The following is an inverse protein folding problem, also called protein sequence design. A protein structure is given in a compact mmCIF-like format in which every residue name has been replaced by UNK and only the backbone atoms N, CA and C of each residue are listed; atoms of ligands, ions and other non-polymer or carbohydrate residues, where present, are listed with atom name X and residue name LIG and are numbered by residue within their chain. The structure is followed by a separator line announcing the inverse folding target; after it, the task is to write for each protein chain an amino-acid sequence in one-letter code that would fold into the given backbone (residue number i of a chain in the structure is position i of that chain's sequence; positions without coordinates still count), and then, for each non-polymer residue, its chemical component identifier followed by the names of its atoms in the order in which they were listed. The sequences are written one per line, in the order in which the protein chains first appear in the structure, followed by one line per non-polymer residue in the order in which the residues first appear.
data_IF_387746431023
#
_entry.id   IF_387746431023
#
_cell.length_a   1.000
_cell.length_b   1.000
_cell.length_c   1.000
_cell.angle_alpha   90.00
_cell.angle_beta   90.00
_cell.angle_gamma   90.00
#
_symmetry.space_group_name_H-M   'P 1'
#
loop_
_entity.id
_entity.type
_entity.pdbx_description
1 polymer ?
#
# COMPACT_ATOMS: atom_id res chain seq x y z
N UNK A 1 21.85 8.06 15.49
CA UNK A 1 21.89 9.29 14.75
C UNK A 1 21.27 9.10 13.62
N UNK A 2 20.26 9.93 13.68
CA UNK A 2 19.09 9.98 12.47
C UNK A 2 19.27 10.22 11.10
N UNK A 3 18.84 9.23 9.88
CA UNK A 3 19.08 9.62 8.76
C UNK A 3 17.72 10.60 7.72
N UNK A 4 18.26 11.22 7.09
CA UNK A 4 16.64 12.42 6.37
C UNK A 4 17.49 11.92 4.87
N UNK A 5 15.99 11.43 4.33
CA UNK A 5 16.43 11.26 2.91
C UNK A 5 15.20 11.78 2.00
N UNK A 6 15.71 12.05 0.67
CA UNK A 6 15.05 12.78 -0.37
C UNK A 6 15.77 12.63 -1.25
N UNK A 7 14.53 11.76 -2.34
CA UNK A 7 15.02 11.64 -3.90
C UNK A 7 14.57 12.06 -5.39
N UNK A 8 14.84 11.54 -6.26
CA UNK A 8 15.02 12.58 -7.51
C UNK A 8 14.66 11.39 -8.49
N UNK A 9 13.56 10.95 -9.22
CA UNK A 9 13.43 9.86 -9.64
C UNK A 9 11.95 10.22 -11.10
N UNK A 10 12.65 9.53 -12.04
CA UNK A 10 12.00 9.15 -13.21
C UNK A 10 10.85 8.65 -13.03
N UNK A 11 9.88 8.96 -14.23
CA UNK A 11 8.37 8.26 -14.43
C UNK A 11 8.26 7.15 -15.13
N UNK A 12 8.05 6.35 -14.09
CA UNK A 12 8.71 4.72 -14.05
C UNK A 12 9.39 4.35 -12.46
N UNK A 13 9.82 5.45 -12.11
CA UNK A 13 10.30 5.02 -10.07
C UNK A 13 11.97 4.64 -10.39
N UNK A 14 12.84 4.93 -11.64
CA UNK A 14 14.25 5.01 -11.75
C UNK A 14 14.74 6.15 -10.77
N UNK A 15 15.44 5.99 -10.27
CA UNK A 15 16.10 6.71 -8.78
C UNK A 15 17.31 7.21 -9.30
N UNK A 16 17.56 8.77 -9.55
CA UNK A 16 18.97 9.26 -10.40
C UNK A 16 19.63 10.09 -9.15
N UNK A 17 19.00 10.31 -7.98
CA UNK A 17 19.84 11.34 -7.54
C UNK A 17 18.62 10.79 -5.83
N UNK A 18 19.75 10.96 -4.98
CA UNK A 18 19.22 10.87 -3.39
C UNK A 18 20.03 11.67 -2.88
N UNK A 19 19.09 12.35 -1.89
CA UNK A 19 19.85 13.22 -0.45
C UNK A 19 19.77 13.03 0.21
N UNK A 20 21.09 13.02 1.18
CA UNK A 20 21.11 12.62 2.30
C UNK A 20 21.36 13.67 3.77
N UNK A 21 20.99 13.27 4.45
CA UNK A 21 21.91 14.14 5.86
C UNK A 21 21.75 13.20 6.98
N UNK A 22 22.70 13.64 8.11
CA UNK A 22 22.34 13.27 9.51
C UNK A 22 21.86 14.21 10.00
N UNK A 23 23.02 15.68 10.16
CA UNK A 23 22.45 16.54 10.72
C UNK A 23 22.99 17.67 9.60
N UNK A 24 23.17 19.24 10.22
CA UNK A 24 23.37 20.30 9.56
C UNK A 24 25.17 20.51 8.60
N UNK A 25 26.01 19.20 9.21
CA UNK A 25 27.37 19.28 8.82
C UNK A 25 27.39 18.00 8.23
N UNK A 26 26.71 17.25 8.28
CA UNK A 26 27.46 16.06 7.94
C UNK A 26 26.00 15.25 7.29
N UNK A 27 26.50 14.97 5.66
CA UNK A 27 25.12 15.55 4.66
C UNK A 27 26.43 14.97 3.22
N UNK A 28 25.62 14.48 1.93
CA UNK A 28 25.57 13.77 1.00
C UNK A 28 24.88 13.86 -0.01
N UNK A 29 24.75 13.55 -0.92
CA UNK A 29 24.31 13.23 -2.29
C UNK A 29 25.04 11.95 -2.90
N UNK A 30 23.98 10.33 -3.12
CA UNK A 30 24.45 9.39 -4.24
C UNK A 30 23.44 10.08 -5.57
N UNK A 31 24.63 10.08 -6.30
CA UNK A 31 24.07 10.05 -8.17
C UNK A 31 25.09 9.71 -9.15
N UNK A 32 24.65 9.64 -10.26
CA UNK A 32 25.59 8.89 -11.26
C UNK A 32 26.37 7.50 -10.84
N UNK A 33 27.96 7.54 -10.98
CA UNK A 33 28.79 6.84 -10.36
C UNK A 33 28.29 5.93 -9.12
N UNK A 34 28.02 7.09 -7.98
CA UNK A 34 27.71 7.12 -6.74
C UNK A 34 26.17 6.59 -6.32
N UNK A 35 25.46 5.97 -7.46
CA UNK A 35 23.88 5.75 -6.92
C UNK A 35 24.66 4.38 -6.94
N UNK A 36 24.81 3.39 -5.94
CA UNK A 36 25.22 2.24 -6.02
C UNK A 36 24.35 1.68 -5.19
N UNK A 37 23.92 0.18 -5.08
CA UNK A 37 22.98 -0.56 -4.06
C UNK A 37 24.38 -0.66 -3.03
N UNK A 38 25.76 -0.69 -3.12
CA UNK A 38 26.76 -0.63 -2.37
C UNK A 38 26.95 0.32 -1.70
N UNK A 39 26.79 1.44 -2.25
CA UNK A 39 26.87 2.94 -1.26
C UNK A 39 25.41 3.30 -0.52
N UNK A 40 24.25 2.92 -1.29
CA UNK A 40 22.75 3.01 -0.16
C UNK A 40 22.91 2.12 0.93
N UNK A 41 23.24 1.17 0.83
CA UNK A 41 23.43 -0.03 2.16
C UNK A 41 24.39 0.82 3.21
N UNK A 42 25.84 1.03 2.41
CA UNK A 42 26.74 1.28 3.83
C UNK A 42 26.18 2.50 4.15
N UNK A 43 25.63 3.47 3.93
CA UNK A 43 24.71 4.41 4.29
C UNK A 43 23.31 4.40 5.55
N UNK A 44 22.90 3.04 5.48
CA UNK A 44 21.53 2.26 6.04
C UNK A 44 22.57 2.19 7.71
N UNK A 45 23.22 0.92 7.03
CA UNK A 45 24.15 0.39 7.95
C UNK A 45 24.87 1.46 9.62
N UNK A 46 24.99 2.61 8.24
CA UNK A 46 25.38 3.64 9.87
C UNK A 46 24.51 3.91 10.25
N UNK A 47 23.35 3.93 9.90
CA UNK A 47 22.04 4.26 10.69
C UNK A 47 21.31 3.79 12.22
N UNK A 48 21.65 4.19 13.22
CA UNK A 48 21.44 3.69 14.62
C UNK A 48 20.01 4.59 14.73
N UNK A 49 19.58 5.60 14.28
CA UNK A 49 18.55 6.27 14.71
C UNK A 49 17.29 6.40 13.31
N UNK A 50 16.63 7.17 13.64
CA UNK A 50 15.46 6.79 12.71
C UNK A 50 15.81 7.64 11.18
N UNK A 51 14.99 6.91 10.51
CA UNK A 51 15.05 7.44 8.66
C UNK A 51 13.46 8.56 8.73
N UNK A 52 13.71 9.58 8.46
CA UNK A 52 12.97 10.43 8.04
C UNK A 52 13.13 10.84 6.68
N UNK A 53 11.51 11.42 6.10
CA UNK A 53 11.35 11.44 4.35
C UNK A 53 10.39 12.09 4.70
N UNK A 54 10.15 12.93 3.30
CA UNK A 54 8.91 13.99 3.00
C UNK A 54 8.20 13.59 1.41
N UNK A 55 7.12 12.54 1.66
CA UNK A 55 6.35 11.92 0.56
C UNK A 55 6.66 10.41 0.74
N UNK A 56 6.45 10.27 -0.68
CA UNK A 56 6.25 8.73 -1.30
C UNK A 56 7.80 7.96 -1.17
N UNK A 57 8.73 8.87 -1.10
CA UNK A 57 10.11 8.54 -1.45
C UNK A 57 10.52 7.49 -1.28
N UNK A 58 10.23 6.64 -0.19
CA UNK A 58 11.08 6.00 0.83
C UNK A 58 10.14 4.40 -0.26
N UNK A 59 9.01 4.58 -0.30
CA UNK A 59 8.76 3.26 -1.59
C UNK A 59 9.18 3.44 -2.85
N UNK A 60 9.65 4.16 -3.39
CA UNK A 60 10.55 4.38 -4.91
C UNK A 60 11.88 3.63 -4.17
N UNK A 61 12.54 4.44 -3.31
CA UNK A 61 14.03 3.96 -3.54
C UNK A 61 13.73 2.47 -3.00
N UNK A 62 12.91 2.11 -2.43
CA UNK A 62 12.79 0.33 -2.03
C UNK A 62 12.89 -0.44 -3.40
N UNK A 63 11.98 0.03 -3.94
CA UNK A 63 11.61 -0.27 -5.26
C UNK A 63 13.06 -0.45 -6.32
N UNK A 64 13.81 0.22 -6.15
CA UNK A 64 14.56 1.12 -7.21
C UNK A 64 15.86 0.42 -6.50
N UNK A 65 16.13 0.07 -5.05
CA UNK A 65 17.51 -1.51 -5.34
C UNK A 65 16.80 -2.51 -4.40
N UNK A 66 15.44 -2.79 -4.77
CA UNK A 66 14.90 -4.12 -4.42
C UNK A 66 15.21 -4.54 -2.66
N UNK A 67 14.84 -3.58 -2.19
CA UNK A 67 15.64 -3.56 -0.42
C UNK A 67 13.97 -3.39 0.53
N UNK A 68 14.24 -3.69 1.83
CA UNK A 68 13.02 -3.23 2.26
C UNK A 68 13.42 -2.73 3.62
N UNK A 69 13.63 -1.41 3.89
CA UNK A 69 13.92 -0.28 4.83
C UNK A 69 12.95 -0.47 5.28
N UNK A 70 11.85 -0.27 5.44
CA UNK A 70 10.78 0.40 6.49
C UNK A 70 10.57 -1.18 7.39
N UNK A 71 10.50 -2.04 7.26
CA UNK A 71 10.77 -3.34 8.02
C UNK A 71 12.10 -3.56 9.20
N UNK A 72 13.38 -3.16 8.15
CA UNK A 72 14.25 -3.27 8.91
C UNK A 72 14.95 -1.87 9.89
N UNK A 73 14.02 -1.00 9.65
CA UNK A 73 14.82 0.55 10.23
C UNK A 73 13.37 1.33 10.86
N UNK A 74 13.53 2.12 11.62
CA UNK A 74 12.43 3.08 12.06
C UNK A 74 12.35 4.58 11.28
N UNK A 75 11.63 3.78 10.32
CA UNK A 75 10.80 5.09 9.05
C UNK A 75 9.92 6.04 9.86
N UNK A 76 9.61 6.93 9.64
CA UNK A 76 8.83 8.02 9.78
C UNK A 76 8.25 9.17 8.97
N UNK A 77 7.39 9.29 8.31
CA UNK A 77 7.16 10.02 7.36
C UNK A 77 7.06 11.26 7.59
N UNK A 78 7.65 12.69 7.70
CA UNK A 78 7.41 13.53 8.23
C UNK A 78 6.58 14.59 7.82
N UNK A 79 6.24 14.29 6.68
CA UNK A 79 4.34 15.20 6.14
C UNK A 79 3.41 14.45 6.66
N UNK A 80 3.23 13.42 7.19
CA UNK A 80 2.33 13.34 8.22
C UNK A 80 2.43 14.00 9.95
N UNK A 81 3.46 13.88 9.78
CA UNK A 81 3.86 14.87 11.51
C UNK A 81 3.34 15.78 11.45
N UNK A 82 3.93 16.42 10.06
CA UNK A 82 3.62 17.99 10.04
C UNK A 82 2.03 18.31 9.89
N UNK A 83 1.55 17.77 9.43
CA UNK A 83 -0.27 17.67 8.77
C UNK A 83 -0.83 17.64 10.40
N UNK A 84 -0.49 16.10 11.30
CA UNK A 84 -1.34 16.19 12.62
C UNK A 84 -0.52 16.81 13.44
N UNK A 85 0.23 18.02 13.87
CA UNK A 85 1.07 18.59 14.27
C UNK A 85 0.29 20.14 14.08
N UNK A 86 0.36 20.53 12.62
CA UNK A 86 0.13 21.70 12.62
C UNK A 86 -1.20 22.00 12.02
N UNK A 87 -2.49 21.60 12.28
CA UNK A 87 -3.81 21.58 11.22
C UNK A 87 -4.09 22.60 10.40
N UNK A 88 -4.68 22.79 9.48
CA UNK A 88 -5.23 24.04 9.44
C UNK A 88 -4.15 24.91 8.18
N UNK A 89 -3.40 24.18 7.74
CA UNK A 89 -2.65 25.01 6.51
C UNK A 89 -3.04 24.87 5.43
N UNK A 90 -3.25 25.65 5.12
CA UNK A 90 -3.37 26.18 3.29
C UNK A 90 -2.97 25.08 2.25
N UNK A 91 -1.33 24.58 2.49
CA UNK A 91 -1.05 23.65 1.79
C UNK A 91 0.37 23.07 2.86
N UNK A 92 0.57 21.64 2.65
CA UNK A 92 1.49 21.16 3.01
C UNK A 92 3.16 20.30 2.17
N UNK A 93 2.73 21.59 1.03
CA UNK A 93 4.75 21.43 0.27
C UNK A 93 5.72 21.78 1.12
N UNK A 94 6.91 20.94 1.34
CA UNK A 94 7.52 21.67 2.25
C UNK A 94 8.42 23.01 2.15
N UNK A 95 8.02 23.53 0.93
CA UNK A 95 8.38 24.97 0.69
C UNK A 95 7.78 25.83 1.49
N UNK A 96 6.34 25.84 1.35
CA UNK A 96 5.19 26.04 2.22
C UNK A 96 5.54 26.35 3.49
N UNK A 97 5.95 24.96 4.16
CA UNK A 97 6.03 24.81 5.65
C UNK A 97 7.50 25.50 5.81
N UNK A 98 8.75 25.35 5.45
CA UNK A 98 9.58 26.10 5.61
C UNK A 98 9.68 28.10 5.34
N UNK A 99 8.46 28.22 4.22
CA UNK A 99 8.77 29.37 4.09
C UNK A 99 7.90 30.15 5.73
N UNK A 100 6.87 29.40 5.89
CA UNK A 100 6.05 29.66 7.22
C UNK A 100 7.49 29.71 8.43
N UNK A 101 8.01 29.23 8.59
CA UNK A 101 9.48 28.79 9.60
C UNK A 101 10.85 29.76 9.23
N UNK A 102 10.53 31.06 7.71
CA UNK A 102 11.32 31.84 8.05
C UNK A 102 12.84 31.03 7.08
N UNK A 103 12.73 29.63 7.13
CA UNK A 103 13.62 28.98 6.42
C UNK A 103 14.03 29.72 5.02
N UNK A 104 15.00 29.97 4.51
CA UNK A 104 15.74 30.88 3.27
C UNK A 104 15.99 29.71 2.37
N UNK A 105 15.59 29.20 1.57
CA UNK A 105 15.88 28.65 -0.07
C UNK A 105 17.26 29.57 -0.59
N UNK A 106 18.37 29.28 -1.17
CA UNK A 106 18.98 30.30 -1.86
C UNK A 106 17.93 30.16 -3.79
N UNK A 107 17.00 29.82 -3.72
CA UNK A 107 16.13 29.72 -4.90
C UNK A 107 14.96 29.17 -3.90
N UNK A 108 14.03 30.56 -3.92
CA UNK A 108 12.62 30.42 -4.06
C UNK A 108 11.72 29.45 -4.80
N UNK A 109 12.06 29.56 -6.08
CA UNK A 109 11.66 28.73 -7.57
C UNK A 109 11.81 28.00 -8.19
N UNK A 110 13.19 27.35 -7.58
CA UNK A 110 13.70 26.34 -8.60
C UNK A 110 12.05 25.22 -8.86
N UNK A 111 11.54 25.59 -9.89
CA UNK A 111 10.53 24.96 -9.98
C UNK A 111 9.11 24.09 -9.41
N UNK A 112 7.97 24.69 -9.88
CA UNK A 112 6.73 23.85 -9.70
C UNK A 112 6.62 22.66 -10.10
N UNK A 113 7.15 22.00 -11.17
CA UNK A 113 7.11 20.84 -11.94
C UNK A 113 8.09 19.64 -12.45
N UNK A 114 7.73 19.15 -11.26
CA UNK A 114 8.68 17.41 -11.74
C UNK A 114 9.05 17.29 -13.16
N UNK A 115 8.29 17.01 -14.18
CA UNK A 115 8.88 17.28 -15.66
C UNK A 115 10.23 18.17 -15.79
N UNK A 116 10.39 19.45 -15.27
CA UNK A 116 11.10 20.29 -15.72
C UNK A 116 12.78 19.92 -15.00
N UNK A 117 12.66 18.96 -13.71
CA UNK A 117 14.03 18.31 -13.56
C UNK A 117 14.35 17.34 -13.89
N UNK A 118 13.56 16.86 -14.53
CA UNK A 118 14.13 15.87 -15.67
C UNK A 118 14.91 16.44 -16.73
N UNK A 119 14.29 17.55 -17.16
CA UNK A 119 14.75 18.45 -18.40
C UNK A 119 16.66 18.48 -18.06
N UNK A 120 16.69 19.00 -16.80
CA UNK A 120 17.54 19.65 -16.43
C UNK A 120 18.42 18.85 -15.62
N UNK A 121 18.84 17.51 -15.19
CA UNK A 121 18.95 16.25 -15.22
C UNK A 121 20.03 16.22 -16.35
N UNK A 122 19.87 16.09 -17.52
CA UNK A 122 20.06 15.56 -18.75
C UNK A 122 20.97 17.14 -19.24
N UNK A 123 21.10 18.48 -18.81
CA UNK A 123 21.85 19.21 -19.30
C UNK A 123 22.60 19.37 -18.03
N UNK A 124 24.13 19.27 -18.36
CA UNK A 124 25.31 19.79 -17.85
C UNK A 124 25.23 20.79 -16.96
N UNK A 125 24.77 21.78 -17.73
CA UNK A 125 24.97 23.42 -17.22
C UNK A 125 24.03 24.04 -15.97
N UNK A 126 22.70 22.74 -16.31
CA UNK A 126 21.88 23.36 -15.16
C UNK A 126 21.88 22.19 -14.01
N UNK A 127 22.73 20.83 -14.16
CA UNK A 127 22.56 19.52 -13.32
C UNK A 127 22.80 20.18 -11.84
N UNK A 128 23.57 20.75 -11.99
CA UNK A 128 24.05 21.26 -10.47
C UNK A 128 23.20 22.34 -9.58
N UNK A 129 21.85 23.08 -10.62
CA UNK A 129 20.56 23.04 -9.48
C UNK A 129 19.52 22.59 -9.01
N UNK A 130 19.99 20.91 -9.82
CA UNK A 130 18.91 19.94 -9.33
C UNK A 130 19.86 19.48 -8.21
N UNK A 131 20.95 19.44 -8.04
CA UNK A 131 21.89 18.92 -7.01
C UNK A 131 21.68 19.58 -5.65
N UNK A 132 21.60 21.07 -6.12
CA UNK A 132 21.52 22.05 -4.81
C UNK A 132 19.92 21.98 -4.09
N UNK A 133 18.89 21.92 -5.26
CA UNK A 133 18.18 22.10 -4.72
C UNK A 133 17.80 20.99 -3.58
N UNK A 134 18.13 19.09 -4.07
CA UNK A 134 17.76 17.96 -3.70
C UNK A 134 18.70 18.10 -1.67
N UNK A 135 19.93 18.93 -2.21
CA UNK A 135 20.20 18.68 -0.94
C UNK A 135 20.07 20.15 -0.10
N UNK A 136 19.13 21.46 -0.60
CA UNK A 136 18.63 22.16 0.51
C UNK A 136 17.25 21.39 0.67
N UNK A 137 16.38 20.53 0.01
CA UNK A 137 15.22 19.72 0.68
C UNK A 137 15.69 18.97 1.73
N UNK A 138 16.87 18.32 1.49
CA UNK A 138 17.56 17.70 2.73
C UNK A 138 17.57 18.18 4.14
N UNK A 139 18.55 18.87 3.90
CA UNK A 139 19.42 20.11 5.14
C UNK A 139 17.65 20.75 5.53
N UNK A 140 17.17 21.14 5.06
CA UNK A 140 15.89 22.02 5.37
C UNK A 140 14.79 20.76 6.17
N UNK A 141 14.72 19.57 6.15
CA UNK A 141 14.03 18.95 7.13
C UNK A 141 14.84 18.27 7.68
N UNK A 142 15.70 18.48 8.26
CA UNK A 142 16.61 18.40 9.04
C UNK A 142 15.96 19.36 9.99
N UNK A 143 16.01 20.98 10.27
CA UNK A 143 15.84 22.02 10.72
C UNK A 143 14.77 21.98 10.94
N UNK A 144 13.45 21.43 10.10
CA UNK A 144 12.13 21.94 10.22
C UNK A 144 11.70 20.83 11.51
N UNK A 145 12.35 19.64 11.23
CA UNK A 145 12.20 18.59 12.54
C UNK A 145 12.37 19.14 13.78
N UNK A 146 13.37 19.84 13.51
CA UNK A 146 14.27 20.31 14.98
C UNK A 146 12.82 20.97 15.61
N UNK A 147 12.54 22.42 14.86
CA UNK A 147 12.06 23.26 15.30
C UNK A 147 9.80 23.15 15.34
N UNK A 148 10.08 22.03 14.50
CA UNK A 148 8.59 21.55 14.70
C UNK A 148 8.70 20.63 16.04
N UNK A 149 9.50 19.28 16.43
CA UNK A 149 9.15 18.78 17.41
C UNK A 149 9.17 19.30 18.58
N UNK A 150 10.78 20.39 18.97
CA UNK A 150 10.65 21.29 20.35
C UNK A 150 9.17 22.19 20.45
N UNK A 151 8.35 23.00 19.13
CA UNK A 151 7.48 23.65 19.44
C UNK A 151 6.24 22.94 19.87
N UNK A 152 5.93 21.63 19.28
CA UNK A 152 4.83 20.87 19.58
C UNK A 152 4.94 19.17 20.19
N UNK A 153 6.03 19.86 21.24
CA UNK A 153 6.88 18.91 22.35
C UNK A 153 6.25 17.15 21.56
N UNK A 154 6.23 16.75 19.74
CA UNK A 154 6.80 15.84 19.15
C UNK A 154 7.41 14.99 20.53
N UNK A 155 6.67 13.67 20.84
CA UNK A 155 7.77 12.81 21.77
C UNK A 155 7.69 11.41 21.03
N UNK A 156 8.58 10.34 21.29
CA UNK A 156 8.56 9.03 20.83
C UNK A 156 7.80 8.16 20.65
N UNK A 157 6.81 8.02 21.85
CA UNK A 157 5.30 7.55 21.71
C UNK A 157 4.35 7.50 20.78
N UNK A 158 4.63 9.16 20.44
CA UNK A 158 4.14 9.57 18.85
C UNK A 158 4.70 9.00 17.48
N UNK A 159 6.13 8.91 17.83
CA UNK A 159 6.69 8.59 16.50
C UNK A 159 6.77 7.28 16.71
N UNK A 160 6.33 6.46 17.35
CA UNK A 160 6.29 4.92 17.51
C UNK A 160 5.16 4.73 16.31
N UNK A 161 3.81 5.21 17.10
CA UNK A 161 2.88 5.33 16.26
C UNK A 161 2.58 5.37 15.23
N UNK A 162 3.21 7.05 14.66
CA UNK A 162 3.38 7.31 13.38
C UNK A 162 4.15 6.47 12.19
N UNK A 163 4.88 5.72 12.59
CA UNK A 163 6.44 4.68 12.20
C UNK A 163 5.49 3.96 10.93
N UNK A 164 6.19 4.53 9.62
CA UNK A 164 5.38 3.10 8.65
C UNK A 164 6.02 1.67 8.73
N UNK A 165 4.96 1.63 9.10
CA UNK A 165 4.92 -0.02 9.20
C UNK A 165 5.91 -0.54 7.93
N UNK A 166 7.10 -1.39 7.79
CA UNK A 166 7.42 -1.81 6.92
C UNK A 166 6.90 -3.12 6.25
N UNK A 167 7.16 -3.88 5.66
CA UNK A 167 6.95 -5.15 5.03
C UNK A 167 7.28 -6.10 6.55
N UNK A 168 7.14 -5.55 7.47
CA UNK A 168 6.30 -6.38 8.57
C UNK A 168 5.12 -6.88 8.45
N UNK A 169 5.10 -8.19 8.19
CA UNK A 169 3.77 -8.84 7.50
C UNK A 169 2.70 -8.99 8.33
N UNK A 170 1.98 -7.96 7.92
CA UNK A 170 0.93 -8.72 7.67
C UNK A 170 1.02 -9.48 6.53
N UNK A 171 1.64 -10.79 6.49
CA UNK A 171 0.92 -11.13 5.25
C UNK A 171 0.28 -11.24 4.55
N UNK A 172 0.20 -10.45 3.91
CA UNK A 172 -0.70 -10.09 2.71
C UNK A 172 -0.73 -10.93 1.12
N UNK A 173 -0.42 -12.11 1.57
CA UNK A 173 -0.74 -12.89 0.39
C UNK A 173 -2.10 -13.03 0.08
N UNK A 174 -2.22 -12.06 -1.23
CA UNK A 174 -3.15 -11.77 -2.12
C UNK A 174 -3.12 -12.84 -3.36
N UNK A 175 -3.84 -13.98 -3.26
CA UNK A 175 -4.08 -15.44 -3.97
C UNK A 175 -5.11 -14.90 -4.62
N UNK A 176 -5.28 -14.80 -5.74
CA UNK A 176 -6.21 -14.71 -6.62
C UNK A 176 -6.57 -16.27 -7.31
N UNK A 177 -7.29 -17.10 -7.87
CA UNK A 177 -7.19 -18.06 -8.09
C UNK A 177 -7.37 -18.01 -9.74
N UNK A 178 -8.18 -17.19 -10.34
CA UNK A 178 -8.11 -17.51 -11.76
C UNK A 178 -8.49 -16.28 -12.41
N UNK A 179 -8.75 -15.96 -13.29
CA UNK A 179 -8.94 -15.02 -14.10
C UNK A 179 -10.72 -14.93 -14.10
N UNK A 180 -11.43 -14.03 -13.99
CA UNK A 180 -13.26 -13.94 -14.44
C UNK A 180 -13.65 -12.75 -14.63
N UNK A 181 -14.16 -12.87 -15.96
CA UNK A 181 -15.14 -12.00 -16.65
C UNK A 181 -16.41 -12.28 -16.39
N UNK A 182 -16.47 -11.17 -14.81
CA UNK A 182 -18.14 -11.70 -14.46
C UNK A 182 -18.75 -9.88 -14.99
N UNK A 183 -19.61 -10.38 -15.70
CA UNK A 183 -20.39 -9.45 -16.23
C UNK A 183 -22.23 -9.32 -15.26
N UNK A 184 -22.26 -8.09 -14.33
CA UNK A 184 -22.83 -7.91 -13.79
C UNK A 184 -24.36 -7.42 -14.55
N UNK A 185 -25.34 -8.26 -14.59
CA UNK A 185 -26.43 -8.29 -15.49
C UNK A 185 -27.53 -9.42 -15.74
N UNK A 186 -28.87 -9.47 -15.15
CA UNK A 186 -29.56 -10.06 -14.50
C UNK A 186 -30.38 -11.03 -16.30
N UNK A 187 -29.36 -11.02 -17.29
CA UNK A 187 -30.08 -11.29 -18.80
C UNK A 187 -28.44 -12.52 -18.64
N UNK A 188 -28.19 -12.93 -18.04
CA UNK A 188 -27.13 -14.50 -18.36
C UNK A 188 -27.96 -15.33 -19.13
N UNK A 189 -29.80 -14.83 -19.11
CA UNK A 189 -30.46 -16.30 -19.85
C UNK A 189 -30.29 -15.41 -21.41
N UNK A 190 -29.43 -14.20 -21.38
CA UNK A 190 -29.87 -13.65 -23.09
C UNK A 190 -28.33 -13.02 -23.62
N UNK A 191 -27.33 -13.62 -22.98
CA UNK A 191 -25.82 -13.54 -23.35
C UNK A 191 -25.49 -14.30 -24.64
N UNK A 192 -26.39 -15.48 -24.98
CA UNK A 192 -26.25 -16.29 -26.10
C UNK A 192 -27.00 -15.33 -27.48
N UNK A 193 -27.96 -14.12 -27.39
CA UNK A 193 -28.38 -13.54 -28.37
C UNK A 193 -29.00 -12.43 -28.74
N UNK A 194 -27.44 -11.21 -28.35
CA UNK A 194 -28.13 -9.88 -29.00
C UNK A 194 -26.86 -8.91 -29.72
N UNK A 195 -25.84 -9.87 -29.34
CA UNK A 195 -24.42 -8.99 -30.04
C UNK A 195 -24.16 -9.87 -31.13
N UNK A 196 -23.96 -9.79 -32.12
CA UNK A 196 -23.39 -10.95 -33.10
C UNK A 196 -22.13 -10.39 -33.54
N UNK A 197 -21.37 -10.73 -32.68
CA UNK A 197 -19.82 -11.01 -32.44
C UNK A 197 -19.53 -12.24 -32.05
N UNK A 198 -19.30 -13.49 -32.50
CA UNK A 198 -19.09 -14.54 -32.43
C UNK A 198 -18.91 -14.92 -30.26
N UNK A 199 -19.49 -15.85 -30.27
CA UNK A 199 -20.03 -15.99 -28.61
C UNK A 199 -18.44 -16.62 -28.53
N UNK A 200 -18.14 -15.79 -27.36
CA UNK A 200 -16.87 -15.85 -26.60
C UNK A 200 -17.54 -16.76 -24.91
N UNK A 201 -17.61 -17.93 -25.35
CA UNK A 201 -18.24 -18.51 -23.93
C UNK A 201 -17.28 -18.27 -22.56
N UNK A 202 -18.51 -17.36 -21.61
CA UNK A 202 -17.53 -17.60 -20.09
C UNK A 202 -16.85 -18.37 -19.73
N UNK A 203 -15.60 -17.72 -19.68
CA UNK A 203 -14.67 -18.93 -19.11
C UNK A 203 -15.31 -19.49 -17.16
N UNK A 204 -14.36 -20.35 -16.80
CA UNK A 204 -15.06 -22.23 -16.42
C UNK A 204 -15.11 -20.78 -15.13
N UNK A 205 -14.30 -19.93 -14.51
CA UNK A 205 -14.28 -19.05 -13.27
C UNK A 205 -15.93 -18.36 -13.08
N UNK A 206 -15.65 -17.90 -14.01
CA UNK A 206 -17.19 -16.83 -14.47
C UNK A 206 -18.24 -17.76 -14.63
N UNK A 207 -18.26 -18.92 -15.49
CA UNK A 207 -19.59 -19.87 -15.49
C UNK A 207 -19.74 -20.59 -13.69
N UNK A 208 -18.90 -20.78 -13.19
CA UNK A 208 -19.05 -21.37 -11.35
C UNK A 208 -19.03 -20.07 -10.86
N UNK A 209 -18.59 -18.88 -10.62
CA UNK A 209 -19.33 -17.65 -9.82
C UNK A 209 -20.45 -17.18 -10.24
N UNK A 210 -20.96 -16.97 -11.85
CA UNK A 210 -22.41 -16.64 -12.11
C UNK A 210 -23.65 -17.97 -11.23
N UNK A 211 -23.13 -19.21 -11.41
CA UNK A 211 -23.80 -20.72 -11.07
C UNK A 211 -23.83 -20.38 -9.71
N UNK A 212 -23.12 -20.48 -8.65
CA UNK A 212 -23.06 -20.45 -7.32
C UNK A 212 -24.21 -19.42 -7.15
N UNK A 213 -23.57 -18.02 -7.30
CA UNK A 213 -23.98 -16.58 -6.95
C UNK A 213 -25.26 -16.08 -7.20
N UNK A 214 -25.85 -16.42 -8.59
CA UNK A 214 -27.24 -16.20 -9.36
C UNK A 214 -28.19 -17.01 -9.42
N UNK A 215 -27.27 -18.57 -9.55
CA UNK A 215 -28.26 -19.90 -9.51
C UNK A 215 -28.75 -20.92 -8.81
N UNK A 216 -27.83 -20.23 -7.22
CA UNK A 216 -27.45 -21.62 -6.50
C UNK A 216 -27.16 -22.92 -6.60
N UNK A 217 -26.13 -22.65 -7.91
CA UNK A 217 -25.73 -23.87 -7.94
C UNK A 217 -24.87 -24.36 -6.90
N UNK A 218 -25.13 -25.35 -6.49
CA UNK A 218 -24.44 -25.96 -5.49
C UNK A 218 -23.07 -26.80 -5.81
N UNK A 219 -23.34 -27.39 -7.07
CA UNK A 219 -21.60 -27.95 -7.60
C UNK A 219 -20.74 -27.19 -7.92
N UNK A 220 -21.10 -26.03 -8.57
CA UNK A 220 -20.50 -24.81 -8.69
C UNK A 220 -19.54 -24.32 -7.23
N UNK A 221 -20.62 -23.88 -6.28
CA UNK A 221 -20.01 -23.54 -5.57
C UNK A 221 -18.93 -24.39 -4.34
N UNK A 222 -19.55 -25.86 -4.44
CA UNK A 222 -18.47 -26.64 -3.65
C UNK A 222 -17.32 -27.09 -4.38
N UNK A 223 -17.39 -26.88 -6.09
CA UNK A 223 -15.97 -26.97 -6.77
C UNK A 223 -15.16 -25.70 -6.39
N UNK A 224 -15.92 -24.50 -6.46
CA UNK A 224 -14.94 -23.13 -5.61
C UNK A 224 -14.46 -22.72 -4.21
N UNK A 225 -14.91 -24.11 -3.26
CA UNK A 225 -14.58 -24.62 -2.24
C UNK A 225 -13.24 -25.37 -2.30
N UNK A 226 -13.47 -26.43 -2.69
CA UNK A 226 -12.30 -27.30 -2.66
C UNK A 226 -11.02 -26.65 -3.78
N UNK A 227 -11.27 -26.01 -4.50
CA UNK A 227 -9.88 -24.99 -5.24
C UNK A 227 -9.49 -24.33 -4.21
N UNK A 228 -10.51 -23.14 -3.80
CA UNK A 228 -9.74 -22.10 -2.92
C UNK A 228 -9.23 -22.97 -1.65
N UNK A 229 -9.99 -24.15 -1.08
CA UNK A 229 -9.27 -24.47 0.21
C UNK A 229 -7.89 -25.65 -0.68
N UNK A 230 -7.79 -25.77 -1.33
CA UNK A 230 -6.35 -26.32 -1.70
C UNK A 230 -5.22 -25.19 -2.25
N UNK A 231 -5.32 -23.98 -1.92
CA UNK A 231 -4.61 -23.27 -2.15
C UNK A 231 -4.14 -22.86 -0.43
N UNK A 232 -5.30 -22.94 0.67
CA UNK A 232 -5.15 -22.28 1.89
C UNK A 232 -4.47 -23.31 3.02
N UNK A 233 -4.76 -24.52 2.42
CA UNK A 233 -4.57 -25.82 3.52
C UNK A 233 -3.42 -26.27 4.45
N UNK A 234 -2.36 -26.15 3.74
CA UNK A 234 -0.79 -25.75 4.52
C UNK A 234 -0.64 -24.36 5.33
N UNK A 235 -1.84 -23.64 5.28
CA UNK A 235 -1.50 -21.82 6.12
C UNK A 235 -2.33 -22.98 7.65
N UNK A 236 -1.67 -22.11 8.25
CA UNK A 236 -2.44 -22.53 9.93
C UNK A 236 -3.57 -20.87 10.53
N UNK A 237 -4.88 -21.19 10.24
CA UNK A 237 -5.56 -19.73 10.53
C UNK A 237 -6.37 -19.84 11.84
N UNK A 238 -6.76 -19.24 12.67
CA UNK A 238 -7.34 -18.95 14.04
C UNK A 238 -8.88 -18.99 13.33
N UNK A 239 -9.13 -17.91 12.81
CA UNK A 239 -10.28 -17.35 11.61
C UNK A 239 -10.22 -17.13 10.87
N UNK A 240 -11.40 -17.89 9.97
CA UNK A 240 -11.93 -17.18 8.79
C UNK A 240 -12.91 -16.67 8.67
N UNK A 241 -13.01 -15.60 7.54
CA UNK A 241 -14.01 -14.35 8.05
C UNK A 241 -14.35 -14.44 6.04
N UNK A 242 -15.43 -13.75 5.54
CA UNK A 242 -15.65 -13.34 4.85
C UNK A 242 -15.80 -11.80 4.54
N UNK A 243 -15.48 -10.77 3.41
CA UNK A 243 -16.16 -9.65 3.28
C UNK A 243 -17.69 -9.80 3.58
N UNK A 244 -18.22 -8.63 3.69
CA UNK A 244 -19.69 -8.20 3.81
C UNK A 244 -20.30 -7.69 2.58
N UNK A 245 -21.18 -8.47 2.36
CA UNK A 245 -21.56 -8.15 0.43
C UNK A 245 -22.50 -7.50 0.80
N UNK A 246 -22.80 -6.47 -0.07
CA UNK A 246 -24.02 -5.00 -0.07
C UNK A 246 -25.03 -5.52 -0.03
N UNK A 247 -25.74 -6.51 -1.38
CA UNK A 247 -26.43 -6.22 -1.93
C UNK A 247 -26.90 -7.76 -2.57
N UNK A 248 -26.81 -8.95 -2.47
CA UNK A 248 -27.07 -10.23 -2.94
C UNK A 248 -28.19 -10.72 -1.92
N UNK A 249 -29.01 -11.73 -2.59
CA UNK A 249 -30.01 -12.70 -2.00
C UNK A 249 -29.10 -13.43 -1.43
N UNK A 250 -27.87 -13.98 -1.81
CA UNK A 250 -27.00 -15.04 -1.79
C UNK A 250 -25.59 -14.51 -1.20
N UNK A 251 -25.04 -14.72 -0.35
CA UNK A 251 -23.75 -14.27 -0.03
C UNK A 251 -23.02 -14.99 -0.18
N UNK A 252 -22.27 -15.20 -1.42
CA UNK A 252 -20.94 -16.04 -1.84
C UNK A 252 -20.21 -15.72 -1.25
N UNK A 253 -19.54 -15.19 -0.72
CA UNK A 253 -18.21 -14.93 -0.11
C UNK A 253 -18.38 -15.24 1.40
N UNK A 254 -19.67 -14.86 2.05
CA UNK A 254 -19.72 -16.08 3.61
C UNK A 254 -19.90 -17.48 3.15
N UNK A 255 -20.82 -17.98 2.20
CA UNK A 255 -20.68 -19.26 2.21
C UNK A 255 -19.45 -20.22 1.76
N UNK A 256 -18.54 -19.23 0.25
CA UNK A 256 -17.03 -20.01 0.88
C UNK A 256 -16.70 -20.08 1.85
N UNK A 257 -16.44 -19.25 2.78
CA UNK A 257 -15.76 -19.01 3.58
C UNK A 257 -16.14 -19.78 4.67
N UNK A 258 -17.54 -19.74 4.97
CA UNK A 258 -17.68 -21.15 5.92
C UNK A 258 -17.76 -22.44 4.87
N UNK A 259 -17.48 -22.69 4.05
CA UNK A 259 -17.17 -23.68 3.69
C UNK A 259 -15.76 -24.08 3.90
N UNK A 260 -15.03 -23.46 3.44
CA UNK A 260 -13.40 -23.64 3.78
C UNK A 260 -13.21 -23.74 4.80
N UNK A 261 -13.95 -22.96 5.95
CA UNK A 261 -14.25 -23.20 7.52
C UNK A 261 -13.93 -24.88 7.82
N UNK A 262 -15.06 -24.92 7.56
CA UNK A 262 -15.99 -26.60 7.55
C UNK A 262 -14.50 -27.58 7.01
N UNK A 263 -14.14 -27.31 5.97
CA UNK A 263 -13.01 -28.65 5.22
C UNK A 263 -11.54 -28.53 6.42
N UNK A 264 -11.20 -27.25 6.48
CA UNK A 264 -10.05 -26.73 7.43
C UNK A 264 -10.03 -27.23 8.85
N UNK A 265 -11.55 -27.35 9.43
CA UNK A 265 -11.89 -27.67 11.05
C UNK A 265 -11.40 -26.39 11.91
N UNK A 266 -11.52 -24.85 11.03
CA UNK A 266 -11.21 -23.94 11.73
C UNK A 266 -12.91 -23.21 11.77
N UNK A 267 -12.81 -22.53 12.86
CA UNK A 267 -14.11 -21.59 13.31
C UNK A 267 -13.91 -20.28 12.29
N UNK A 268 -15.26 -20.48 10.99
CA UNK A 268 -15.94 -19.26 10.36
C UNK A 268 -16.33 -18.42 12.36
N UNK A 269 -15.68 -17.02 11.63
CA UNK A 269 -16.34 -15.78 12.72
C UNK A 269 -16.48 -14.64 11.48
N UNK A 270 -17.74 -13.81 11.92
CA UNK A 270 -18.21 -12.70 11.20
C UNK A 270 -17.79 -11.60 11.99
N UNK A 271 -16.39 -11.10 11.78
CA UNK A 271 -15.32 -10.50 12.10
C UNK A 271 -15.32 -8.57 11.41
N UNK A 272 -15.99 -8.53 10.42
CA UNK A 272 -16.02 -7.41 9.27
C UNK A 272 -17.63 -6.95 9.43
N UNK A 273 -17.44 -5.54 9.46
CA UNK A 273 -18.72 -4.88 10.05
C UNK A 273 -18.93 -3.37 9.34
N UNK A 274 -20.10 -2.31 9.24
CA UNK A 274 -19.94 -1.05 8.38
C UNK A 274 -19.31 -1.44 6.85
N UNK A 275 -19.74 -2.08 5.80
CA UNK A 275 -19.12 -2.58 5.14
C UNK A 275 -17.75 -2.52 4.89
N UNK A 276 -17.35 -3.37 5.77
CA UNK A 276 -15.91 -3.89 5.75
C UNK A 276 -15.33 -2.92 6.68
N UNK A 277 -15.19 -1.94 6.93
CA UNK A 277 -14.48 -0.59 7.53
C UNK A 277 -14.49 -1.00 8.85
N UNK A 278 -15.01 -1.76 9.86
CA UNK A 278 -14.82 -2.05 11.15
C UNK A 278 -14.25 -3.29 11.02
N UNK A 279 -13.39 -3.86 12.25
CA UNK A 279 -13.04 -5.09 12.24
C UNK A 279 -13.30 -5.61 14.03
N UNK A 280 -13.43 -6.45 14.42
CA UNK A 280 -13.74 -7.00 16.08
C UNK A 280 -12.25 -6.83 16.25
N UNK A 281 -12.43 -6.84 17.63
CA UNK A 281 -10.88 -7.06 18.43
C UNK A 281 -10.50 -8.05 18.48
N UNK A 282 -11.22 -9.24 18.17
CA UNK A 282 -11.07 -10.43 18.68
C UNK A 282 -9.81 -10.87 17.72
N UNK A 283 -9.45 -10.37 16.23
CA UNK A 283 -8.60 -10.48 15.59
C UNK A 283 -7.24 -10.38 16.17
N UNK A 284 -6.96 -9.81 17.56
CA UNK A 284 -5.84 -8.92 18.03
C UNK A 284 -4.80 -10.36 18.05
N UNK A 285 -3.45 -10.54 18.00
CA UNK A 285 -2.97 -11.37 17.49
C UNK A 285 -3.23 -12.60 17.11
N UNK A 286 -4.37 -13.02 16.19
CA UNK A 286 -4.67 -13.65 15.33
C UNK A 286 -4.30 -14.18 13.94
N UNK A 287 -4.05 -15.04 13.29
CA UNK A 287 -3.43 -15.59 11.99
C UNK A 287 -5.08 -15.33 11.45
N UNK A 288 -5.33 -14.68 10.28
CA UNK A 288 -7.13 -14.39 9.71
C UNK A 288 -7.00 -14.81 8.06
N UNK A 289 -7.62 -15.65 8.02
CA UNK A 289 -7.96 -15.34 5.93
C UNK A 289 -9.51 -15.04 6.06
N UNK A 290 -9.50 -13.65 4.82
CA UNK A 290 -10.13 -12.97 4.53
C UNK A 290 -10.71 -13.53 3.42
N UNK A 291 -12.29 -13.83 2.97
CA UNK A 291 -12.57 -14.42 1.69
C UNK A 291 -13.42 -13.71 0.89
N UNK A 292 -13.22 -13.48 -0.31
CA UNK A 292 -14.30 -12.54 -1.08
C UNK A 292 -14.80 -13.82 -2.36
N UNK A 293 -15.51 -13.19 -3.04
CA UNK A 293 -16.11 -13.86 -4.48
C UNK A 293 -15.08 -13.71 -5.83
N UNK A 294 -15.32 -11.91 -6.06
CA UNK A 294 -14.41 -11.89 -6.54
C UNK A 294 -14.12 -10.20 -6.32
N UNK A 295 -12.98 -10.37 -6.79
CA UNK A 295 -11.77 -8.59 -6.78
C UNK A 295 -12.43 -7.79 -8.36
N UNK A 296 -12.66 -6.62 -7.67
CA UNK A 296 -12.77 -5.92 -9.44
C UNK A 296 -11.97 -4.79 -8.96
N UNK A 297 -12.28 -3.62 -8.23
CA UNK A 297 -11.18 -2.93 -7.97
C UNK A 297 -10.30 -2.82 -6.77
N UNK A 298 -9.74 -3.78 -6.27
CA UNK A 298 -9.69 -4.08 -4.70
C UNK A 298 -9.63 -2.91 -3.56
N UNK A 299 -11.38 -2.50 -3.65
CA UNK A 299 -11.39 -1.39 -2.72
C UNK A 299 -11.87 -1.98 -1.76
N UNK A 300 -12.76 -2.86 -1.83
CA UNK A 300 -13.60 -3.77 -0.75
C UNK A 300 -12.62 -4.82 0.33
N UNK A 301 -11.91 -5.18 -0.71
CA UNK A 301 -10.41 -6.01 0.24
C UNK A 301 -9.54 -5.07 0.53
N UNK A 302 -9.21 -3.78 0.25
CA UNK A 302 -8.06 -2.95 0.69
C UNK A 302 -9.26 -2.38 1.94
N UNK A 303 -10.07 -2.37 1.59
CA UNK A 303 -11.14 -1.88 3.31
C UNK A 303 -11.00 -2.56 4.23
N UNK A 304 -11.66 -4.03 3.71
CA UNK A 304 -11.25 -4.84 4.84
C UNK A 304 -10.07 -5.05 5.42
N UNK A 305 -9.09 -5.10 4.64
CA UNK A 305 -7.33 -5.43 5.47
C UNK A 305 -7.26 -4.46 5.82
N UNK A 306 -7.60 -3.44 6.20
CA UNK A 306 -7.43 -1.70 6.74
C UNK A 306 -7.96 -2.09 8.20
N UNK A 307 -9.38 -2.40 7.92
CA UNK A 307 -9.41 -2.50 9.07
C UNK A 307 -9.43 -3.85 9.83
N UNK A 308 -9.49 -4.82 9.29
CA UNK A 308 -8.53 -5.74 10.26
C UNK A 308 -6.79 -5.21 10.95
N UNK A 309 -6.37 -4.80 10.26
CA UNK A 309 -4.91 -4.05 10.39
C UNK A 309 -4.59 -3.15 11.68
N UNK A 310 -5.98 -2.17 11.85
CA UNK A 310 -5.96 -1.53 12.81
C UNK A 310 -6.33 -2.12 14.34
N UNK A 311 -6.50 -3.61 14.66
CA UNK A 311 -6.48 -4.73 15.49
C UNK A 311 -5.72 -5.18 15.88
N UNK A 312 -4.26 -4.85 15.07
CA UNK A 312 -3.05 -5.87 15.48
C UNK A 312 -3.38 -7.44 15.38
N UNK A 313 -3.47 -7.90 14.49
CA UNK A 313 -3.61 -9.43 13.92
C UNK A 313 -2.10 -9.83 13.55
N UNK A 314 -1.70 -10.97 13.98
CA UNK A 314 -1.20 -12.00 13.79
C UNK A 314 -0.36 -12.02 12.83
N UNK A 315 -1.09 -12.09 12.06
CA UNK A 315 -1.37 -11.89 10.13
C UNK A 315 -2.89 -12.02 9.31
N UNK A 316 -2.71 -11.55 8.10
CA UNK A 316 -4.05 -11.09 7.35
C UNK A 316 -3.74 -11.78 6.07
N UNK A 317 -4.32 -12.69 5.93
CA UNK A 317 -4.42 -13.52 4.45
C UNK A 317 -5.80 -12.97 3.54
N UNK A 318 -5.93 -12.57 2.31
CA UNK A 318 -7.20 -12.49 1.76
C UNK A 318 -6.98 -13.14 0.45
N UNK A 319 -7.97 -13.68 0.17
CA UNK A 319 -7.76 -14.70 -1.09
C UNK A 319 -9.81 -15.03 -1.71
N UNK A 320 -9.65 -14.40 -3.06
CA UNK A 320 -10.81 -14.43 -3.66
C UNK A 320 -10.35 -15.16 -5.01
N UNK A 321 -12.07 -15.93 -5.05
CA UNK A 321 -12.03 -16.66 -6.08
C UNK A 321 -11.58 -16.22 -7.37
N UNK A 322 -12.08 -15.33 -7.65
CA UNK A 322 -11.73 -14.31 -9.28
C UNK A 322 -10.95 -13.10 -9.23
N UNK A 323 -10.38 -12.47 -10.49
CA UNK A 323 -9.97 -10.94 -10.54
C UNK A 323 -11.08 -10.86 -11.75
N UNK A 324 -11.78 -10.00 -11.73
CA UNK A 324 -12.41 -8.90 -12.80
C UNK A 324 -11.68 -7.94 -13.46
N UNK A 325 -11.21 -7.90 -14.75
CA UNK A 325 -10.66 -6.11 -15.09
C UNK A 325 -11.91 -5.51 -15.91
N UNK A 326 -13.00 -5.99 -15.97
CA UNK A 326 -14.19 -5.14 -16.33
C UNK A 326 -15.40 -5.30 -15.55
N UNK A 327 -15.55 -3.36 -14.96
CA UNK A 327 -17.03 -3.45 -14.24
C UNK A 327 -18.17 -2.72 -15.31
N UNK A 328 -19.24 -4.13 -15.45
CA UNK A 328 -20.21 -3.33 -16.10
C UNK A 328 -21.35 -3.28 -15.03
N UNK A 329 -22.04 -2.32 -15.34
CA UNK A 329 -23.29 -1.75 -14.71
C UNK A 329 -24.75 -2.68 -15.31
#
# INVERSE_FOLDING_TARGET
MDLFLDAEWFIGGDVFLIGWARDNKTFGQLYDESLTEEAFHSLLEATDGRIYFYGPDIGIIEKYFNIDIRSNYECVNLLKVFKDKMPGMSNYKLATIEKHYGLKRNRNEYKTNIFSIFQDWRRPQVKSLVLQYNMEDVLNLVKLKHIIFWQFDVEENYLVQVRLAGSLQVIRDHVYLLPCDVYRGVNTGKYAAHHGKAEEQPNITSQMVIGAKFFNDKVSLYRMIVLMHDVVKEIQFDYITSVNGRDSKFNLARALATGIALRMKIKYQELLSDHNSKCSNAVSGKRILIIDDVIYKGRTMATAIDACSQQNPASIYFLAFGKSQRFAF
#
